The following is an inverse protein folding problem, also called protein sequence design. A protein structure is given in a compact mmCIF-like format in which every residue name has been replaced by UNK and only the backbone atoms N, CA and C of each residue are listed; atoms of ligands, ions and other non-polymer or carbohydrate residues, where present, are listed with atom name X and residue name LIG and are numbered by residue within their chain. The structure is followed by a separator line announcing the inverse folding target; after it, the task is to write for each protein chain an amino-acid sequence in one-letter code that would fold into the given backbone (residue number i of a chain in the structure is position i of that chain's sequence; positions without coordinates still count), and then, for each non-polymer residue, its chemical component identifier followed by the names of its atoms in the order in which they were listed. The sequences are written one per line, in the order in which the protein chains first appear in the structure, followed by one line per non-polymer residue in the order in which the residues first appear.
data_IF_661761767820
#
_entry.id   IF_661761767820
#
_cell.length_a   1.000
_cell.length_b   1.000
_cell.length_c   1.000
_cell.angle_alpha   90.00
_cell.angle_beta   90.00
_cell.angle_gamma   90.00
#
_symmetry.space_group_name_H-M   'P 1'
#
loop_
_entity.id
_entity.type
_entity.pdbx_description
1 polymer ?
#
# COMPACT_ATOMS: atom_id res chain seq x y z
N UNK A 1 7.98 -12.32 -38.22
CA UNK A 1 7.58 -12.97 -37.05
C UNK A 1 6.76 -11.79 -36.35
N UNK A 2 5.46 -12.56 -36.83
CA UNK A 2 4.52 -11.36 -36.57
C UNK A 2 3.03 -13.12 -36.07
N UNK A 3 3.56 -13.52 -34.65
CA UNK A 3 2.66 -14.32 -34.32
C UNK A 3 2.47 -15.11 -32.81
N UNK A 4 2.31 -14.60 -32.05
CA UNK A 4 1.91 -15.50 -31.15
C UNK A 4 0.71 -15.86 -31.05
N UNK A 5 -0.54 -15.94 -32.05
CA UNK A 5 -0.75 -16.97 -32.98
C UNK A 5 -1.82 -17.79 -31.77
N UNK A 6 -2.46 -17.31 -30.78
CA UNK A 6 -3.81 -18.09 -30.48
C UNK A 6 -5.00 -17.34 -30.17
N UNK A 7 -6.26 -17.59 -31.05
CA UNK A 7 -6.87 -18.94 -30.48
C UNK A 7 -6.99 -19.41 -32.20
N UNK A 8 -6.22 -19.02 -33.14
CA UNK A 8 -6.63 -20.32 -34.57
C UNK A 8 -5.77 -21.80 -34.40
N UNK A 9 -4.89 -21.64 -33.53
CA UNK A 9 -4.04 -22.78 -33.29
C UNK A 9 -4.59 -23.71 -32.94
N UNK A 10 -5.42 -23.48 -31.99
CA UNK A 10 -6.21 -24.49 -30.84
C UNK A 10 -7.67 -25.25 -31.42
N UNK A 11 -7.26 -26.78 -31.38
CA UNK A 11 -8.25 -27.90 -31.58
C UNK A 11 -9.16 -27.89 -29.97
N UNK A 12 -10.69 -28.19 -31.33
CA UNK A 12 -11.83 -28.47 -30.01
C UNK A 12 -11.77 -27.19 -29.01
N UNK A 13 -12.30 -26.06 -29.76
CA UNK A 13 -12.53 -24.75 -28.73
C UNK A 13 -13.90 -24.53 -28.75
N UNK A 14 -14.51 -24.19 -27.75
CA UNK A 14 -15.63 -23.57 -28.06
C UNK A 14 -16.27 -22.96 -29.02
N UNK A 15 -17.56 -22.32 -29.35
CA UNK A 15 -17.98 -21.54 -30.35
C UNK A 15 -17.61 -20.16 -29.41
N UNK A 16 -16.61 -19.42 -30.34
CA UNK A 16 -16.07 -18.14 -30.27
C UNK A 16 -15.49 -17.42 -28.90
N UNK A 17 -14.27 -19.06 -28.88
CA UNK A 17 -13.28 -18.96 -27.85
C UNK A 17 -12.71 -17.93 -28.07
N UNK A 18 -12.47 -16.62 -27.11
CA UNK A 18 -11.92 -15.50 -26.89
C UNK A 18 -10.52 -15.87 -26.20
N UNK A 19 -9.62 -14.59 -26.61
CA UNK A 19 -8.10 -14.82 -25.83
C UNK A 19 -8.31 -14.67 -24.30
N UNK A 20 -9.77 -14.16 -23.76
CA UNK A 20 -9.88 -13.71 -22.65
C UNK A 20 -10.25 -15.53 -21.66
N UNK A 21 -11.41 -15.95 -22.70
CA UNK A 21 -11.38 -17.16 -22.03
C UNK A 21 -10.28 -18.59 -21.75
N UNK A 22 -9.61 -18.11 -22.98
CA UNK A 22 -8.06 -18.62 -23.03
C UNK A 22 -6.87 -18.61 -21.58
N UNK A 23 -7.12 -17.41 -21.26
CA UNK A 23 -6.67 -16.58 -19.97
C UNK A 23 -7.26 -17.02 -18.57
N UNK A 24 -8.49 -17.04 -18.61
CA UNK A 24 -8.53 -17.82 -17.72
C UNK A 24 -8.85 -18.83 -17.35
N UNK A 25 -8.29 -20.01 -18.38
CA UNK A 25 -7.97 -21.46 -18.12
C UNK A 25 -6.63 -21.79 -17.85
N UNK A 26 -5.59 -20.31 -18.11
CA UNK A 26 -4.08 -20.86 -18.57
C UNK A 26 -3.34 -20.49 -17.14
N UNK A 27 -4.41 -18.86 -17.02
CA UNK A 27 -3.47 -18.63 -15.55
C UNK A 27 -3.51 -19.18 -14.33
N UNK A 28 -5.15 -20.13 -13.88
CA UNK A 28 -4.87 -20.83 -12.38
C UNK A 28 -3.93 -22.39 -12.69
N UNK A 29 -3.50 -22.38 -14.09
CA UNK A 29 -2.43 -23.57 -14.07
C UNK A 29 -1.13 -22.83 -13.81
N UNK A 30 -0.86 -21.71 -14.85
CA UNK A 30 0.65 -21.02 -14.14
C UNK A 30 0.55 -20.84 -12.40
N UNK A 31 -1.14 -20.59 -11.83
CA UNK A 31 -0.66 -20.19 -9.94
C UNK A 31 0.12 -21.78 -9.42
N UNK A 32 -0.54 -22.84 -9.90
CA UNK A 32 -0.30 -24.13 -9.25
C UNK A 32 0.97 -24.13 -9.61
N UNK A 33 1.66 -24.04 -10.57
CA UNK A 33 2.88 -24.05 -10.62
C UNK A 33 4.06 -23.72 -9.96
N UNK A 34 3.35 -22.41 -9.30
CA UNK A 34 4.15 -21.85 -8.19
C UNK A 34 4.24 -22.62 -6.86
N UNK A 35 3.47 -23.71 -6.86
CA UNK A 35 3.53 -24.88 -5.49
C UNK A 35 4.99 -25.65 -6.09
N UNK A 36 5.34 -26.03 -7.70
CA UNK A 36 5.83 -26.98 -7.80
C UNK A 36 7.16 -26.35 -8.00
N UNK A 37 7.74 -25.03 -7.16
CA UNK A 37 8.41 -24.28 -7.66
C UNK A 37 10.23 -24.72 -7.27
N UNK A 38 10.05 -25.82 -6.72
CA UNK A 38 11.39 -26.34 -6.40
C UNK A 38 11.78 -27.86 -7.30
N UNK A 39 11.25 -27.75 -8.02
CA UNK A 39 11.49 -29.09 -9.11
C UNK A 39 11.67 -28.02 -10.52
N UNK A 40 11.47 -26.97 -10.53
CA UNK A 40 11.70 -25.76 -11.42
C UNK A 40 13.23 -24.58 -11.54
N UNK A 41 13.97 -25.02 -12.75
CA UNK A 41 14.98 -24.31 -12.71
C UNK A 41 14.35 -23.03 -13.23
N UNK A 42 15.85 -21.92 -12.25
CA UNK A 42 15.01 -20.53 -12.23
C UNK A 42 14.37 -19.73 -13.68
N UNK A 43 15.46 -20.25 -14.73
CA UNK A 43 14.59 -19.66 -15.91
C UNK A 43 13.53 -19.86 -16.47
N UNK A 44 12.67 -21.06 -15.80
CA UNK A 44 11.24 -21.47 -15.74
C UNK A 44 10.39 -20.82 -14.73
N UNK A 45 11.17 -20.58 -13.44
CA UNK A 45 10.35 -19.65 -12.26
C UNK A 45 10.34 -17.82 -13.16
N UNK A 46 11.35 -17.52 -13.87
CA UNK A 46 10.99 -16.26 -13.87
C UNK A 46 10.23 -16.12 -15.84
N UNK A 47 10.08 -17.31 -16.05
CA UNK A 47 9.02 -17.14 -17.17
C UNK A 47 7.71 -17.52 -16.59
N UNK A 48 7.41 -18.55 -15.82
CA UNK A 48 6.16 -18.04 -14.90
C UNK A 48 6.21 -16.80 -14.42
N UNK A 49 7.05 -16.22 -14.13
CA UNK A 49 6.24 -15.24 -13.10
C UNK A 49 5.90 -14.11 -14.30
N UNK A 50 7.01 -14.09 -15.34
CA UNK A 50 6.21 -12.78 -16.54
C UNK A 50 5.31 -13.34 -17.24
N UNK A 51 4.66 -14.52 -17.20
CA UNK A 51 3.37 -14.80 -17.98
C UNK A 51 2.74 -14.55 -17.02
N UNK A 52 2.78 -14.93 -15.88
CA UNK A 52 1.49 -13.64 -14.57
C UNK A 52 1.53 -12.47 -14.56
N UNK A 53 2.68 -11.64 -15.05
CA UNK A 53 3.07 -10.90 -14.92
C UNK A 53 1.78 -9.63 -16.19
N UNK A 54 1.85 -10.09 -17.31
CA UNK A 54 1.12 -10.23 -18.59
C UNK A 54 -0.28 -10.37 -17.98
N UNK A 55 -0.43 -11.25 -17.19
CA UNK A 55 -2.24 -11.53 -16.84
C UNK A 55 -2.53 -10.00 -16.05
N UNK A 56 -1.75 -9.69 -14.91
CA UNK A 56 -2.13 -8.63 -14.67
C UNK A 56 -3.10 -7.25 -15.30
N UNK A 57 -2.93 -6.95 -15.84
CA UNK A 57 -3.76 -6.05 -16.84
C UNK A 57 -4.99 -6.26 -17.50
N UNK A 58 -5.13 -7.96 -17.48
CA UNK A 58 -6.69 -8.75 -17.88
C UNK A 58 -7.48 -8.32 -17.34
N UNK A 59 -8.66 -7.89 -17.72
CA UNK A 59 -9.91 -7.77 -17.03
C UNK A 59 -10.41 -8.60 -16.32
N UNK A 60 -10.45 -10.27 -16.44
CA UNK A 60 -10.99 -10.67 -15.60
C UNK A 60 -10.00 -11.54 -14.83
N UNK A 61 -8.93 -11.70 -15.41
CA UNK A 61 -7.71 -12.84 -14.57
C UNK A 61 -6.68 -11.83 -13.43
N UNK A 62 -6.76 -10.88 -14.00
CA UNK A 62 -6.11 -9.11 -13.28
C UNK A 62 -5.74 -9.86 -11.94
N UNK A 63 -7.01 -9.66 -11.01
CA UNK A 63 -6.76 -9.85 -9.85
C UNK A 63 -6.01 -10.83 -9.15
N UNK A 64 -6.75 -12.27 -9.56
CA UNK A 64 -5.77 -13.75 -9.58
C UNK A 64 -4.32 -14.00 -10.03
N UNK A 65 -4.08 -12.83 -10.99
CA UNK A 65 -2.72 -13.44 -11.65
C UNK A 65 -2.06 -12.35 -10.17
N UNK A 66 -2.16 -11.48 -9.46
CA UNK A 66 -1.73 -10.76 -8.34
C UNK A 66 -1.74 -11.28 -7.34
N UNK A 67 -2.95 -12.21 -6.79
CA UNK A 67 -2.81 -13.19 -5.98
C UNK A 67 -1.90 -14.35 -6.42
N UNK A 68 -1.43 -15.04 -7.66
CA UNK A 68 -0.50 -16.05 -7.63
C UNK A 68 0.73 -15.13 -7.77
N UNK A 69 1.04 -13.94 -7.77
CA UNK A 69 2.37 -13.15 -8.05
C UNK A 69 2.50 -12.87 -6.57
N UNK A 70 1.87 -13.16 -5.78
CA UNK A 70 2.08 -12.97 -4.19
C UNK A 70 2.64 -14.21 -3.44
N UNK A 71 1.78 -15.17 -4.21
CA UNK A 71 2.15 -17.09 -3.71
C UNK A 71 4.10 -16.37 -4.67
N UNK A 72 3.95 -16.45 -6.01
CA UNK A 72 5.31 -16.25 -6.28
C UNK A 72 6.78 -15.48 -5.46
N UNK A 73 6.22 -14.20 -4.84
CA UNK A 73 6.99 -13.61 -3.66
C UNK A 73 7.80 -14.44 -2.68
N UNK A 74 6.48 -15.42 -2.63
CA UNK A 74 6.41 -16.06 -0.86
C UNK A 74 8.26 -17.16 -1.42
N UNK A 75 7.32 -18.05 -2.47
CA UNK A 75 8.35 -19.10 -2.86
C UNK A 75 9.21 -18.99 -4.10
N UNK A 76 9.23 -18.23 -4.92
CA UNK A 76 10.09 -17.58 -5.82
C UNK A 76 11.43 -16.42 -5.40
N UNK A 77 11.68 -16.38 -4.30
CA UNK A 77 12.50 -14.89 -3.82
C UNK A 77 13.31 -14.49 -4.84
N UNK A 78 14.23 -15.49 -5.22
CA UNK A 78 15.55 -15.34 -5.85
C UNK A 78 15.24 -15.24 -7.75
N UNK A 79 14.22 -15.33 -8.44
CA UNK A 79 13.79 -15.10 -9.36
C UNK A 79 12.75 -13.66 -9.09
N UNK A 80 12.06 -13.68 -7.77
CA UNK A 80 11.05 -12.40 -7.99
C UNK A 80 12.26 -11.25 -7.77
N UNK A 81 13.67 -11.15 -7.28
CA UNK A 81 14.00 -10.09 -6.69
C UNK A 81 14.61 -9.34 -8.23
N UNK A 82 14.46 -10.16 -9.27
CA UNK A 82 15.35 -9.51 -10.95
C UNK A 82 13.73 -9.26 -11.71
N UNK A 83 12.79 -9.74 -11.67
CA UNK A 83 11.50 -8.89 -12.10
C UNK A 83 10.51 -8.18 -10.81
N UNK A 84 11.00 -7.87 -10.17
CA UNK A 84 9.72 -7.15 -8.67
C UNK A 84 10.13 -5.69 -9.17
N UNK A 85 11.01 -4.75 -9.80
CA UNK A 85 10.69 -3.53 -10.84
C UNK A 85 9.79 -3.66 -11.88
N UNK A 86 9.95 -4.83 -12.39
CA UNK A 86 8.79 -4.76 -13.88
C UNK A 86 7.31 -5.24 -12.88
N UNK A 87 7.22 -6.44 -12.04
CA UNK A 87 6.15 -6.45 -11.66
C UNK A 87 5.21 -5.35 -10.97
N UNK A 88 6.01 -4.52 -10.53
CA UNK A 88 5.66 -2.95 -9.59
C UNK A 88 5.18 -1.82 -10.40
N UNK A 89 6.08 -1.87 -12.21
CA UNK A 89 5.86 -0.72 -12.58
C UNK A 89 4.28 -1.46 -13.48
N UNK A 90 4.39 -2.73 -13.59
CA UNK A 90 2.82 -3.28 -14.32
C UNK A 90 1.76 -2.73 -13.61
N UNK A 91 1.86 -3.45 -12.34
CA UNK A 91 0.89 -2.99 -10.80
C UNK A 91 0.75 -1.61 -10.98
N UNK A 92 1.69 -0.36 -10.81
CA UNK A 92 1.35 1.38 -11.42
C UNK A 92 0.04 1.23 -11.92
N UNK A 93 -0.38 0.27 -13.26
CA UNK A 93 -1.02 0.74 -14.39
C UNK A 93 -1.94 0.87 -13.71
N UNK A 94 -2.49 -0.35 -13.23
CA UNK A 94 -3.90 -0.95 -12.41
C UNK A 94 -4.93 -0.11 -11.72
N UNK A 95 -5.98 0.37 -12.71
CA UNK A 95 -6.95 1.61 -11.87
C UNK A 95 -7.42 0.87 -10.65
N UNK A 96 -7.22 1.49 -9.93
CA UNK A 96 -7.84 1.09 -8.52
C UNK A 96 -9.42 1.21 -8.51
N UNK A 97 -9.74 -0.40 -8.39
CA UNK A 97 -11.14 -0.97 -7.90
C UNK A 97 -11.68 -1.73 -6.92
N UNK A 98 -12.74 -1.75 -6.84
CA UNK A 98 -12.93 -2.78 -5.57
C UNK A 98 -12.15 -4.20 -5.97
N UNK A 99 -12.61 -5.02 -6.95
CA UNK A 99 -12.03 -6.22 -7.13
C UNK A 99 -10.51 -6.67 -7.37
N UNK A 100 -9.31 -4.72 -7.23
CA UNK A 100 -8.18 -5.28 -7.56
C UNK A 100 -7.72 -4.96 -5.86
N UNK A 101 -8.41 -3.96 -5.19
CA UNK A 101 -8.26 -3.67 -3.96
C UNK A 101 -7.33 -4.84 -3.40
N UNK A 102 -8.23 -6.01 -2.73
CA UNK A 102 -7.67 -6.81 -1.84
C UNK A 102 -6.33 -7.44 -2.28
N UNK A 103 -6.35 -7.95 -3.36
CA UNK A 103 -5.13 -8.83 -3.96
C UNK A 103 -3.55 -7.79 -3.99
N UNK A 104 -4.06 -6.35 -4.33
CA UNK A 104 -2.31 -5.12 -4.62
C UNK A 104 -2.01 -5.26 -3.04
N UNK A 105 -3.09 -4.56 -2.56
CA UNK A 105 -2.81 -4.27 -1.32
C UNK A 105 -2.17 -5.33 -0.27
N UNK A 106 -2.89 -7.05 -0.55
CA UNK A 106 -2.09 -7.92 0.29
C UNK A 106 -0.51 -7.85 -1.02
N UNK A 107 -0.64 -8.00 -1.66
CA UNK A 107 0.71 -8.40 -2.35
C UNK A 107 1.29 -6.98 -1.71
N UNK A 108 1.18 -5.99 -1.87
CA UNK A 108 2.50 -4.87 -0.79
C UNK A 108 2.55 -5.13 0.30
N UNK A 109 1.49 -5.63 1.00
CA UNK A 109 1.75 -6.07 2.72
C UNK A 109 2.50 -6.90 2.77
N UNK A 110 2.87 -8.17 1.82
CA UNK A 110 3.30 -9.45 1.86
C UNK A 110 4.61 -9.53 1.58
N UNK A 111 4.86 -8.83 0.55
CA UNK A 111 6.16 -7.67 0.28
C UNK A 111 7.11 -7.11 0.96
N UNK A 112 6.71 -6.29 1.90
CA UNK A 112 6.83 -5.70 3.43
C UNK A 112 7.57 -6.87 3.87
N UNK A 113 7.21 -7.53 4.59
CA UNK A 113 8.10 -8.84 5.37
C UNK A 113 9.03 -9.42 4.91
N UNK A 114 9.88 -9.39 3.48
CA UNK A 114 10.63 -10.49 3.28
C UNK A 114 11.57 -9.01 2.38
N UNK A 115 12.68 -8.30 3.79
CA UNK A 115 13.17 -7.26 3.25
C UNK A 115 14.89 -7.75 1.94
N UNK A 116 14.76 -8.59 2.15
CA UNK A 116 15.59 -9.65 0.79
C UNK A 116 15.27 -9.01 -0.44
N UNK A 117 13.90 -9.34 -0.83
CA UNK A 117 13.77 -9.11 -2.13
C UNK A 117 13.51 -7.86 -2.46
N UNK A 118 13.18 -6.55 -1.65
CA UNK A 118 13.33 -5.63 -1.67
C UNK A 118 14.64 -4.81 -1.59
N UNK A 119 15.60 -5.51 -0.96
CA UNK A 119 16.67 -4.59 -0.61
C UNK A 119 17.48 -3.87 -1.89
N UNK A 120 17.15 -4.17 -3.36
CA UNK A 120 17.85 -3.53 -4.61
C UNK A 120 16.50 -2.20 -4.69
N UNK A 121 15.95 -1.83 -4.01
CA UNK A 121 14.84 -0.72 -4.34
C UNK A 121 15.55 0.49 -3.98
N UNK A 122 15.26 1.06 -4.99
CA UNK A 122 15.59 3.02 -4.94
C UNK A 122 14.15 3.63 -5.06
N UNK A 123 14.35 5.35 -5.19
CA UNK A 123 13.27 6.34 -5.19
C UNK A 123 12.27 5.67 -5.45
N UNK A 124 12.21 5.57 -7.21
CA UNK A 124 11.19 5.57 -7.73
C UNK A 124 10.28 3.96 -7.45
N UNK A 125 11.21 3.05 -6.75
CA UNK A 125 10.46 1.76 -6.51
C UNK A 125 9.35 2.20 -5.20
N UNK A 126 10.25 2.69 -4.14
CA UNK A 126 9.37 3.32 -3.16
C UNK A 126 8.30 4.22 -3.87
N UNK A 127 8.76 5.18 -4.45
CA UNK A 127 7.39 5.98 -4.43
C UNK A 127 6.38 5.44 -5.60
N UNK A 128 6.08 4.14 -6.16
CA UNK A 128 5.54 3.83 -7.09
C UNK A 128 4.34 2.85 -5.95
N UNK A 129 5.53 2.22 -4.90
CA UNK A 129 4.17 1.64 -3.55
C UNK A 129 3.14 2.45 -3.60
N UNK A 130 3.41 3.65 -2.90
CA UNK A 130 2.84 4.77 -2.55
C UNK A 130 1.77 5.36 -3.37
N UNK A 131 2.59 5.24 -4.96
CA UNK A 131 1.67 5.55 -5.67
C UNK A 131 0.21 4.54 -5.96
N UNK A 132 0.31 3.40 -6.34
CA UNK A 132 -0.31 2.35 -6.10
C UNK A 132 -1.37 2.42 -5.03
N UNK A 133 -0.77 2.54 -3.59
CA UNK A 133 -1.81 2.53 -2.32
C UNK A 133 -2.72 3.83 -2.45
N UNK A 134 -2.45 4.91 -2.37
CA UNK A 134 -3.04 5.81 -2.22
C UNK A 134 -4.36 5.62 -3.03
N UNK A 135 -4.94 5.68 -4.04
CA UNK A 135 -6.14 5.41 -4.77
C UNK A 135 -7.07 5.00 -3.95
N UNK A 136 -6.88 3.76 -3.29
CA UNK A 136 -7.28 3.15 -2.46
C UNK A 136 -7.75 3.57 -0.80
N UNK A 137 -7.34 4.34 -0.55
CA UNK A 137 -7.82 5.08 0.66
C UNK A 137 -9.34 6.50 0.26
N UNK A 138 -9.63 6.00 -0.90
CA UNK A 138 -10.46 7.18 -1.02
C UNK A 138 -11.87 6.58 -0.45
N UNK A 139 -12.49 6.89 0.58
CA UNK A 139 -13.60 6.79 1.30
C UNK A 139 -15.19 6.27 1.10
N UNK A 140 -15.26 7.18 -0.55
CA UNK A 140 -16.46 6.91 -1.36
C UNK A 140 -16.54 5.53 -2.25
N UNK A 141 -15.19 5.68 -2.49
CA UNK A 141 -14.84 4.39 -3.46
C UNK A 141 -15.23 2.64 -2.64
N UNK A 142 -14.39 3.05 -1.33
CA UNK A 142 -13.90 1.63 -0.88
C UNK A 142 -14.59 1.67 0.67
N UNK A 143 -15.05 0.50 1.04
CA UNK A 143 -15.24 0.33 2.72
C UNK A 143 -14.21 0.40 3.89
N UNK A 144 -14.48 1.06 4.57
CA UNK A 144 -13.34 0.74 5.95
C UNK A 144 -12.33 0.16 5.86
N UNK A 145 -12.26 -1.32 5.67
CA UNK A 145 -11.56 -2.09 5.76
C UNK A 145 -10.67 -1.67 4.77
N UNK A 146 -11.19 -1.44 3.57
CA UNK A 146 -9.37 -1.05 2.41
C UNK A 146 -9.25 0.37 2.45
N UNK A 147 -9.85 0.73 3.14
CA UNK A 147 -9.36 2.18 3.04
C UNK A 147 -8.51 2.07 4.52
N UNK A 148 -8.64 1.39 5.32
CA UNK A 148 -7.78 1.67 6.64
C UNK A 148 -6.29 0.40 6.36
N UNK A 149 -6.62 -0.26 5.54
CA UNK A 149 -5.58 -1.27 4.84
C UNK A 149 -4.58 -0.71 4.22
N UNK A 150 -4.67 0.16 3.34
CA UNK A 150 -3.95 1.25 2.54
C UNK A 150 -3.80 2.31 3.20
N UNK A 151 -3.83 3.01 4.18
CA UNK A 151 -3.23 3.65 5.20
C UNK A 151 -2.29 3.17 5.63
N UNK A 152 -2.64 1.61 6.44
CA UNK A 152 -1.69 0.70 6.82
C UNK A 152 -0.27 0.54 5.93
N UNK A 153 -0.58 0.12 5.07
CA UNK A 153 0.76 -0.11 3.67
C UNK A 153 1.19 0.81 3.58
N UNK A 154 0.83 2.20 3.26
CA UNK A 154 1.60 3.55 3.12
C UNK A 154 2.19 3.85 4.70
N UNK A 155 1.81 3.59 6.26
CA UNK A 155 2.62 4.00 6.82
C UNK A 155 3.89 2.82 6.82
N UNK A 156 3.64 1.24 7.00
CA UNK A 156 4.24 0.47 6.97
C UNK A 156 5.57 0.41 6.12
N UNK A 157 4.98 0.62 4.61
CA UNK A 157 6.00 1.06 3.69
C UNK A 157 7.50 2.30 4.07
N UNK A 158 6.35 3.82 4.21
CA UNK A 158 7.35 4.66 4.92
C UNK A 158 8.10 4.20 6.02
N UNK A 159 7.98 3.64 7.10
CA UNK A 159 8.85 3.02 7.56
C UNK A 159 9.82 1.97 7.30
N UNK A 160 9.62 1.10 6.76
CA UNK A 160 10.52 0.53 5.77
C UNK A 160 11.57 1.12 4.62
N UNK A 161 11.03 2.39 4.62
CA UNK A 161 11.82 3.69 3.17
C UNK A 161 13.51 3.70 3.89
N UNK A 162 14.07 3.72 3.11
CA UNK A 162 15.37 4.38 3.05
C UNK A 162 15.39 6.10 3.67
N UNK A 163 15.82 6.27 5.30
CA UNK A 163 16.06 7.45 5.34
C UNK A 163 16.36 8.51 4.57
N UNK A 164 17.43 8.94 3.69
CA UNK A 164 18.04 9.60 2.87
C UNK A 164 16.16 9.98 1.98
N UNK A 165 15.52 9.16 1.02
CA UNK A 165 14.47 9.45 0.82
C UNK A 165 12.96 9.97 1.39
N UNK A 166 13.06 9.41 2.45
CA UNK A 166 11.41 9.69 3.16
C UNK A 166 11.31 11.52 3.23
N UNK A 167 12.25 12.31 3.01
CA UNK A 167 11.64 14.02 3.31
C UNK A 167 11.25 14.06 1.93
N UNK A 168 11.36 13.70 0.89
CA UNK A 168 10.76 14.09 -0.49
C UNK A 168 9.31 13.08 -0.15
N UNK A 169 9.38 12.10 -0.03
CA UNK A 169 8.00 11.12 0.07
C UNK A 169 6.97 11.80 0.81
N UNK A 170 6.98 12.51 2.23
CA UNK A 170 5.89 13.08 3.32
C UNK A 170 5.18 13.95 1.81
N UNK A 171 6.18 14.79 1.30
CA UNK A 171 5.26 15.94 0.91
C UNK A 171 4.36 15.51 -0.74
N UNK A 172 4.91 13.94 -0.82
CA UNK A 172 3.87 13.47 -1.97
C UNK A 172 2.80 13.13 -1.43
N UNK A 173 2.82 12.24 -0.34
CA UNK A 173 2.19 11.34 0.32
C UNK A 173 0.77 12.16 0.50
N UNK A 174 1.41 13.23 2.14
CA UNK A 174 0.24 14.31 2.30
C UNK A 174 -0.68 14.95 1.12
N UNK A 175 0.51 15.09 0.24
CA UNK A 175 -0.65 16.04 -0.97
C UNK A 175 -1.62 15.76 -1.47
N UNK A 176 -0.77 14.00 -2.03
CA UNK A 176 -2.19 12.76 -2.82
C UNK A 176 -2.80 12.71 -1.89
N UNK A 177 -2.66 12.07 -0.34
CA UNK A 177 -4.17 12.07 0.54
C UNK A 177 -5.04 13.11 0.62
N UNK A 178 -4.47 14.34 1.17
CA UNK A 178 -6.00 15.34 0.68
C UNK A 178 -6.34 15.65 -0.12
N UNK A 179 -5.55 15.45 -1.48
CA UNK A 179 -6.39 15.80 -2.72
C UNK A 179 -7.29 14.66 -3.20
N UNK A 180 -7.60 13.45 -2.09
CA UNK A 180 -8.87 12.65 -2.56
C UNK A 180 -10.06 13.19 -2.29
N UNK A 181 -10.14 13.98 -1.13
CA UNK A 181 -11.39 14.52 -0.70
C UNK A 181 -11.67 15.56 -1.53
N UNK A 182 -10.94 16.35 -1.93
CA UNK A 182 -11.18 17.93 -2.34
C UNK A 182 -11.35 17.49 -3.66
N UNK A 183 -11.14 16.57 -4.55
CA UNK A 183 -11.07 15.63 -6.03
C UNK A 183 -12.85 15.49 -6.07
N UNK A 184 -13.16 14.71 -4.78
CA UNK A 184 -14.80 14.56 -4.49
C UNK A 184 -15.80 15.61 -4.36
N UNK A 185 -15.09 16.11 -3.57
CA UNK A 185 -16.24 17.49 -3.04
C UNK A 185 -16.46 18.47 -4.29
N UNK A 186 -15.19 18.50 -5.34
CA UNK A 186 -15.53 19.58 -6.61
C UNK A 186 -16.62 18.38 -7.77
N UNK A 187 -16.16 16.64 -7.54
CA UNK A 187 -17.15 16.04 -8.34
C UNK A 187 -18.35 16.18 -7.81
N UNK A 188 -18.28 16.46 -6.65
CA UNK A 188 -19.63 16.51 -6.13
C UNK A 188 -20.86 17.33 -6.35
N UNK A 189 -19.79 18.63 -6.01
CA UNK A 189 -20.61 20.09 -6.59
C UNK A 189 -21.11 20.20 -7.75
N UNK A 190 -19.75 19.45 -8.74
CA UNK A 190 -20.69 19.50 -10.30
C UNK A 190 -21.72 18.80 -10.65
N UNK A 191 -22.44 18.06 -9.84
CA UNK A 191 -23.11 16.52 -10.30
C UNK A 191 -24.52 17.39 -9.80
N UNK A 192 -24.29 18.24 -8.00
CA UNK A 192 -25.06 18.79 -7.75
C UNK A 192 -25.86 20.18 -8.54
N UNK A 193 -24.92 20.76 -9.34
CA UNK A 193 -25.50 21.72 -9.65
C UNK A 193 -25.79 21.39 -11.41
N UNK A 194 -26.00 20.13 -11.74
CA UNK A 194 -26.68 19.57 -12.67
C UNK A 194 -28.22 19.12 -12.41
N UNK A 195 -28.31 18.31 -11.28
CA UNK A 195 -29.41 18.10 -10.82
C UNK A 195 -30.48 18.66 -9.53
N UNK A 196 -31.30 19.34 -10.77
CA UNK A 196 -32.60 19.88 -9.16
C UNK A 196 -33.25 18.70 -8.27
N UNK A 197 -33.18 18.90 -6.81
CA UNK A 197 -33.61 17.74 -5.52
C UNK A 197 -32.83 17.42 -4.95
N UNK A 198 -33.14 16.99 -3.95
CA UNK A 198 -32.20 16.54 -2.65
C UNK A 198 -30.82 15.54 -2.39
N UNK A 199 -30.45 16.59 -1.87
CA UNK A 199 -29.63 15.92 -0.94
C UNK A 199 -29.28 14.21 -0.52
N UNK A 200 -28.33 14.07 -1.20
CA UNK A 200 -27.52 13.04 -1.11
C UNK A 200 -26.77 12.96 -0.26
N UNK A 201 -26.27 14.05 1.09
CA UNK A 201 -25.62 13.85 2.06
C UNK A 201 -25.55 13.34 2.71
N UNK A 202 -25.96 12.34 2.96
CA UNK A 202 -26.22 11.56 4.12
C UNK A 202 -25.54 11.37 5.68
N UNK A 203 -25.70 11.39 6.22
CA UNK A 203 -24.69 11.38 8.09
C UNK A 203 -23.15 10.11 7.57
N UNK A 204 -23.93 9.13 7.15
CA UNK A 204 -22.79 8.20 7.21
C UNK A 204 -21.60 9.13 5.57
N UNK A 205 -21.47 10.03 5.02
CA UNK A 205 -20.84 10.13 4.04
C UNK A 205 -20.11 11.11 4.91
N UNK A 206 -20.63 12.21 5.77
CA UNK A 206 -19.85 12.77 7.03
C UNK A 206 -18.83 12.27 7.82
N UNK A 207 -19.22 10.98 8.14
CA UNK A 207 -18.97 9.65 9.39
C UNK A 207 -17.55 9.35 8.21
N UNK A 208 -17.89 9.15 7.30
CA UNK A 208 -16.31 8.50 6.10
C UNK A 208 -15.27 9.60 5.83
N UNK A 209 -16.24 10.92 5.88
CA UNK A 209 -14.70 11.91 5.62
C UNK A 209 -13.91 11.99 6.77
N UNK A 210 -14.72 12.23 8.14
CA UNK A 210 -14.12 12.35 9.70
C UNK A 210 -13.17 11.15 9.77
N UNK A 211 -13.52 9.99 9.36
CA UNK A 211 -12.71 8.92 9.33
C UNK A 211 -11.44 8.97 8.63
N UNK A 212 -11.92 9.52 7.08
CA UNK A 212 -10.53 9.63 6.52
C UNK A 212 -9.55 10.65 7.16
N UNK A 213 -9.94 12.28 7.30
CA UNK A 213 -9.27 12.89 8.48
C UNK A 213 -8.48 12.38 9.17
N UNK A 214 -9.25 11.43 10.28
CA UNK A 214 -8.91 10.99 11.18
C UNK A 214 -7.39 9.73 11.09
N UNK A 215 -7.24 9.07 9.77
CA UNK A 215 -6.09 8.30 9.48
C UNK A 215 -5.33 9.08 8.50
N UNK A 216 -5.60 10.11 8.45
CA UNK A 216 -4.74 11.41 7.74
C UNK A 216 -4.01 12.12 8.34
N UNK A 217 -4.68 12.45 9.27
CA UNK A 217 -4.34 13.19 10.46
C UNK A 217 -2.79 11.91 11.21
N UNK A 218 -3.18 10.60 11.71
CA UNK A 218 -2.28 9.42 12.12
C UNK A 218 -1.21 9.64 11.33
N UNK A 219 -1.76 9.26 9.99
CA UNK A 219 -0.10 9.00 9.02
C UNK A 219 0.33 10.13 8.88
N UNK A 220 0.40 11.52 8.89
CA UNK A 220 1.12 12.53 9.21
C UNK A 220 1.86 12.56 10.08
N UNK A 221 1.24 12.21 11.61
CA UNK A 221 2.17 12.48 12.97
C UNK A 221 2.96 11.05 12.59
N UNK A 222 2.14 10.06 12.08
CA UNK A 222 3.62 9.10 11.83
C UNK A 222 4.81 9.71 11.09
N UNK A 223 4.56 10.00 9.98
CA UNK A 223 5.29 10.76 8.94
C UNK A 223 6.30 11.32 10.02
N UNK A 224 5.84 12.86 10.94
CA UNK A 224 6.55 13.29 11.58
C UNK A 224 7.63 13.15 12.34
N UNK A 225 6.90 12.19 12.96
CA UNK A 225 7.94 11.09 13.66
C UNK A 225 9.38 10.84 13.29
N UNK A 226 8.67 9.93 11.91
CA UNK A 226 9.70 9.03 11.47
C UNK A 226 10.37 9.25 9.99
N UNK A 227 10.28 10.99 9.74
CA UNK A 227 10.90 10.97 8.44
C UNK A 227 12.58 11.29 8.89
N UNK A 228 12.82 11.70 9.68
CA UNK A 228 14.56 12.00 10.15
C UNK A 228 15.26 10.14 10.75
N UNK A 229 14.47 9.96 11.74
CA UNK A 229 14.80 8.47 12.37
C UNK A 229 13.83 7.62 12.89
N UNK A 230 14.61 6.74 13.16
CA UNK A 230 13.77 5.38 13.50
C UNK A 230 13.46 4.86 14.86
N UNK A 231 13.16 5.64 15.70
CA UNK A 231 13.53 5.04 17.04
C UNK A 231 12.35 4.61 17.63
N UNK A 232 12.43 4.00 19.07
CA UNK A 232 11.56 3.10 19.42
C UNK A 232 10.28 4.73 19.97
N UNK A 233 9.17 4.21 19.89
CA UNK A 233 7.56 4.64 20.01
C UNK A 233 7.79 4.59 21.30
N UNK A 234 8.46 3.76 22.28
CA UNK A 234 8.19 3.71 23.09
C UNK A 234 9.32 4.70 24.11
N UNK A 235 8.94 5.73 25.40
CA UNK A 235 10.55 6.47 26.12
C UNK A 235 10.76 5.21 27.09
N UNK A 236 11.64 5.61 27.16
CA UNK A 236 12.38 4.76 29.18
C UNK A 236 12.86 5.98 29.09
N UNK A 237 13.48 6.51 30.22
CA UNK A 237 14.15 7.15 31.16
C UNK A 237 15.14 6.08 31.60
N UNK A 238 16.26 6.24 31.86
CA UNK A 238 17.45 5.58 32.13
C UNK A 238 17.57 6.27 33.72
N UNK A 239 17.99 4.85 34.03
CA UNK A 239 17.97 5.09 35.62
C UNK A 239 18.36 6.67 36.45
N UNK A 240 19.86 7.14 36.14
CA UNK A 240 20.28 8.54 36.40
C UNK A 240 18.75 9.57 36.14
N UNK A 241 18.79 9.58 34.71
CA UNK A 241 17.36 10.48 34.80
C UNK A 241 16.22 10.85 35.67
N UNK A 242 16.06 9.36 35.87
CA UNK A 242 14.17 8.98 36.59
C UNK A 242 15.26 9.70 38.35
N UNK A 243 16.16 9.28 38.95
CA UNK A 243 17.08 9.63 39.71
C UNK A 243 17.29 11.02 39.97
N UNK A 244 17.62 12.21 38.94
CA UNK A 244 17.22 13.65 38.78
C UNK A 244 16.37 14.22 38.71
N UNK A 245 15.37 13.63 38.79
CA UNK A 245 13.88 14.10 38.23
C UNK A 245 12.91 13.42 39.52
N UNK A 246 13.10 12.71 40.11
CA UNK A 246 12.19 12.64 41.68
C UNK A 246 12.21 13.35 42.44
N UNK A 247 11.17 13.25 43.02
CA UNK A 247 10.96 14.68 44.19
C UNK A 247 10.68 15.99 43.14
N UNK A 248 10.80 16.07 42.02
CA UNK A 248 10.42 17.01 40.78
C UNK A 248 8.64 17.37 40.78
N UNK A 249 8.69 18.81 40.50
CA UNK A 249 6.99 18.99 39.95
C UNK A 249 7.14 18.47 38.48
N UNK A 250 5.84 17.80 37.93
CA UNK A 250 5.28 17.86 36.86
C UNK A 250 4.12 18.96 36.19
N UNK A 251 3.82 19.36 34.93
CA UNK A 251 3.01 20.13 34.62
C UNK A 251 2.83 19.51 33.26
N UNK A 252 1.38 19.81 32.92
CA UNK A 252 1.13 19.00 31.35
C UNK A 252 0.18 19.41 30.99
N UNK A 253 -0.22 20.06 29.64
CA UNK A 253 -0.93 21.04 28.91
C UNK A 253 -1.27 20.42 27.36
N UNK A 254 -2.37 20.77 27.43
CA UNK A 254 -3.03 20.12 26.00
C UNK A 254 -2.93 21.30 24.79
N UNK A 255 -2.03 20.79 23.64
CA UNK A 255 -1.76 21.55 22.68
C UNK A 255 -1.95 21.40 21.31
N UNK A 256 -2.92 21.65 20.60
CA UNK A 256 -3.52 21.15 19.60
C UNK A 256 -3.85 19.84 20.02
N UNK A 257 -3.31 19.18 19.10
CA UNK A 257 -3.38 17.25 19.12
C UNK A 257 -2.49 16.73 19.92
N UNK A 258 -1.92 17.48 20.90
CA UNK A 258 -0.28 16.72 21.56
C UNK A 258 -0.91 16.83 23.16
N UNK A 259 -0.26 16.40 23.68
CA UNK A 259 -0.20 16.28 25.01
C UNK A 259 1.32 16.41 25.17
N UNK A 260 1.87 17.54 25.90
CA UNK A 260 3.25 17.93 26.48
C UNK A 260 3.44 18.37 28.21
N UNK A 261 4.22 17.23 28.21
CA UNK A 261 4.51 17.18 29.80
C UNK A 261 6.10 17.63 30.19
N UNK A 262 5.75 18.69 30.86
CA UNK A 262 7.40 18.89 31.51
C UNK A 262 7.87 18.48 33.00
N UNK A 263 8.92 17.95 33.37
CA UNK A 263 9.06 18.09 34.84
C UNK A 263 10.47 18.50 34.77
N UNK A 264 10.43 19.04 36.04
CA UNK A 264 11.23 19.68 36.56
C UNK A 264 11.72 19.47 37.81
N UNK A 265 13.01 18.96 37.94
CA UNK A 265 14.02 18.55 38.86
C UNK A 265 13.39 19.46 40.40
N UNK A 266 13.40 18.23 41.42
CA UNK A 266 12.79 19.24 42.71
C UNK A 266 14.34 19.77 43.53
N UNK A 267 15.75 19.58 42.59
CA UNK A 267 17.00 19.59 43.35
C UNK A 267 16.55 19.35 44.91
N UNK A 268 17.21 18.03 45.10
CA UNK A 268 17.24 17.88 46.46
C UNK A 268 18.74 17.99 46.71
N UNK A 269 18.35 19.29 47.51
CA UNK A 269 19.61 19.37 48.69
C UNK A 269 20.14 18.32 49.59
N UNK A 270 20.97 17.63 48.87
CA UNK A 270 20.96 16.50 49.91
C UNK A 270 22.29 17.13 50.68
N UNK A 271 21.86 16.70 52.31
CA UNK A 271 22.78 17.47 53.24
C UNK A 271 23.70 16.52 53.10
#
# INVERSE_FOLDING_TARGET
EKSLGLPESLYNTPAKFTRTDFQSFVFPVLATLASYHMHMESVIQQKVIKCLELGVLSRCAGPFCVSALTLCVLEMRDSMIRLLREVMLNLSKITATVQNAHPILEFLSTLLHLPKVYASFVSDQYMSIFAIAIPYTNPFKFNHYIVSLAYHVIAMWFLKCRLPFRRAFVSFIAKNLSMILTNEEAANQRRNATANEQGRGGKGDADMIQYHNDLLETCIDLMSRYTYASCSPHYTRGPVAEMLVSGGQDQTWMVGNKIITITTSGCSQRP
#
